data_IF_978324821655
#
_entry.id   IF_978324821655
#
_cell.length_a   1.000
_cell.length_b   1.000
_cell.length_c   1.000
_cell.angle_alpha   90.00
_cell.angle_beta   90.00
_cell.angle_gamma   90.00
#
_symmetry.space_group_name_H-M   'P 1'
#
loop_
_entity.id
_entity.type
_entity.pdbx_description
1 polymer ?
#
# COMPACT_ATOMS: atom_id res chain seq x y z
N UNK A 1 4.18 -5.67 10.39
CA UNK A 1 4.99 -4.72 10.33
C UNK A 1 4.73 -3.51 11.89
N UNK A 2 3.06 -3.46 11.93
CA UNK A 2 2.42 -2.80 12.85
C UNK A 2 3.14 -3.43 14.32
N UNK A 3 3.19 -4.83 14.40
CA UNK A 3 3.55 -5.51 15.52
C UNK A 3 4.46 -5.77 15.41
N UNK A 4 5.47 -5.05 15.07
CA UNK A 4 6.87 -4.93 14.57
C UNK A 4 7.49 -4.08 15.47
N UNK A 5 6.45 -2.57 14.60
CA UNK A 5 7.10 -1.27 14.98
C UNK A 5 6.78 -1.32 17.23
N UNK A 6 5.20 -1.96 17.30
CA UNK A 6 4.84 -1.69 18.71
C UNK A 6 5.76 -3.19 19.55
N UNK A 7 6.91 -3.82 19.13
CA UNK A 7 8.00 -4.67 19.59
C UNK A 7 7.45 -5.74 19.96
N UNK A 8 5.93 -6.48 19.68
CA UNK A 8 5.32 -7.40 19.73
C UNK A 8 6.09 -8.62 19.18
N UNK A 9 6.61 -8.81 17.52
CA UNK A 9 7.28 -9.66 16.94
C UNK A 9 8.64 -9.22 16.63
N UNK A 10 9.83 -10.21 16.77
CA UNK A 10 11.01 -9.88 16.26
C UNK A 10 10.76 -9.07 14.65
N UNK A 11 11.39 -8.33 14.95
CA UNK A 11 12.56 -7.86 13.56
C UNK A 11 13.37 -8.79 12.58
N UNK A 12 12.76 -8.70 11.44
CA UNK A 12 13.67 -10.02 10.28
C UNK A 12 15.00 -8.97 10.11
N UNK A 13 16.17 -9.98 9.31
CA UNK A 13 17.13 -8.80 9.69
C UNK A 13 17.21 -8.09 8.15
N UNK A 14 16.65 -8.44 7.06
CA UNK A 14 16.57 -7.63 6.20
C UNK A 14 15.76 -6.12 6.17
N UNK A 15 14.85 -6.09 7.09
CA UNK A 15 14.14 -4.79 7.44
C UNK A 15 14.93 -4.07 8.79
N UNK A 16 16.01 -4.19 9.36
CA UNK A 16 16.48 -3.72 10.79
C UNK A 16 16.52 -2.64 10.32
N UNK A 17 17.25 -1.91 9.16
CA UNK A 17 17.59 -0.91 9.38
C UNK A 17 16.91 0.71 9.15
N UNK A 18 15.19 -0.27 8.36
CA UNK A 18 13.90 0.48 8.33
C UNK A 18 13.32 0.81 9.77
N UNK A 19 13.63 -0.44 10.51
CA UNK A 19 12.89 -0.40 11.28
C UNK A 19 13.14 0.37 12.55
N UNK A 20 14.35 0.26 12.24
CA UNK A 20 15.55 1.17 13.07
C UNK A 20 15.12 3.25 13.40
N UNK A 21 15.15 3.71 11.64
CA UNK A 21 14.85 4.61 11.29
C UNK A 21 13.68 4.98 11.53
N UNK A 22 12.47 4.35 11.25
CA UNK A 22 10.73 4.85 11.54
C UNK A 22 10.84 4.90 13.44
N UNK A 23 11.21 4.11 14.57
CA UNK A 23 11.17 4.37 15.33
C UNK A 23 12.13 5.13 15.98
N UNK A 24 13.39 5.50 15.77
CA UNK A 24 14.08 7.07 15.65
C UNK A 24 12.61 8.43 15.71
N UNK A 25 12.20 8.27 14.36
CA UNK A 25 11.23 9.10 14.35
C UNK A 25 9.91 9.55 14.95
N UNK A 26 9.54 8.38 15.57
CA UNK A 26 8.35 8.18 16.38
C UNK A 26 8.61 8.36 17.48
N UNK A 27 10.24 8.50 18.04
CA UNK A 27 10.26 9.12 19.46
C UNK A 27 9.97 10.44 19.53
N UNK A 28 10.08 11.29 18.15
CA UNK A 28 10.52 12.75 18.45
C UNK A 28 9.05 13.47 18.28
N UNK A 29 7.98 12.50 17.38
CA UNK A 29 6.60 13.08 17.40
C UNK A 29 5.51 12.15 17.56
N UNK A 30 4.38 12.59 18.36
CA UNK A 30 3.14 11.59 18.34
C UNK A 30 2.76 10.90 17.13
N UNK A 31 3.48 9.88 17.22
CA UNK A 31 2.84 8.70 15.90
C UNK A 31 1.96 7.61 15.87
N UNK A 32 1.15 7.66 15.22
CA UNK A 32 -0.12 6.54 15.23
C UNK A 32 -0.04 5.82 14.06
N UNK A 33 0.48 4.15 14.56
CA UNK A 33 0.99 3.31 13.55
C UNK A 33 -0.45 2.20 13.13
N UNK A 34 -1.22 2.36 12.10
CA UNK A 34 -2.49 1.66 11.87
C UNK A 34 -1.56 0.59 11.24
N UNK A 35 -2.49 -0.49 11.21
CA UNK A 35 -2.55 -1.41 10.08
C UNK A 35 -3.81 -1.41 9.04
N UNK A 36 -3.36 -0.86 7.80
CA UNK A 36 -4.22 -0.67 6.61
C UNK A 36 -4.28 -2.18 5.52
N UNK A 37 -5.14 -2.90 5.22
CA UNK A 37 -5.58 -3.79 4.79
C UNK A 37 -4.98 -3.82 3.29
N UNK A 38 -4.28 -4.28 2.63
CA UNK A 38 -2.92 -4.08 1.42
C UNK A 38 -4.36 -3.72 0.26
N UNK A 39 -5.48 -4.24 0.44
CA UNK A 39 -6.58 -4.02 -0.67
C UNK A 39 -6.98 -2.81 -0.87
N UNK A 40 -7.14 -2.09 0.45
CA UNK A 40 -6.92 -0.37 0.46
C UNK A 40 -5.67 0.34 -0.47
N UNK A 41 -4.29 -0.65 -0.08
CA UNK A 41 -3.98 0.22 -1.08
C UNK A 41 -3.31 -0.41 -2.10
N UNK A 42 -3.95 -1.09 -3.20
CA UNK A 42 -4.19 -1.35 -4.51
C UNK A 42 -4.11 -0.29 -5.49
N UNK A 43 -4.94 0.77 -5.06
CA UNK A 43 -4.83 1.88 -5.91
C UNK A 43 -3.99 2.60 -5.70
N UNK A 44 -3.28 2.93 -4.93
CA UNK A 44 -1.78 3.57 -4.73
C UNK A 44 -0.50 2.63 -5.26
N UNK A 45 -0.58 1.60 -5.00
CA UNK A 45 -0.06 0.60 -5.89
C UNK A 45 0.11 0.49 -7.34
N UNK A 46 -1.19 0.79 -7.83
CA UNK A 46 -1.22 1.09 -9.34
C UNK A 46 -0.84 2.30 -10.14
N UNK A 47 -1.03 3.17 -9.23
CA UNK A 47 -0.30 4.79 -9.83
C UNK A 47 0.93 4.64 -9.36
N UNK A 48 1.66 4.07 -8.74
CA UNK A 48 3.29 4.04 -7.95
C UNK A 48 3.49 2.70 -9.07
N UNK A 49 2.76 2.13 -9.61
CA UNK A 49 3.06 1.08 -10.75
C UNK A 49 3.57 2.07 -12.36
N UNK A 50 2.45 2.43 -12.34
CA UNK A 50 2.23 3.40 -13.90
C UNK A 50 3.21 4.37 -13.70
N UNK A 51 3.79 4.90 -12.57
CA UNK A 51 4.75 6.19 -12.63
C UNK A 51 5.18 5.75 -12.70
N UNK A 52 5.99 4.03 -12.45
CA UNK A 52 7.51 3.66 -12.63
C UNK A 52 7.90 2.95 -13.83
N UNK A 53 6.28 2.41 -14.39
CA UNK A 53 6.62 2.05 -16.10
C UNK A 53 6.74 2.75 -17.26
N UNK A 54 5.91 3.94 -16.55
CA UNK A 54 6.15 5.35 -17.87
C UNK A 54 7.16 6.64 -17.75
N UNK A 55 7.61 6.75 -16.07
CA UNK A 55 8.74 7.40 -16.05
C UNK A 55 8.26 8.88 -16.43
N UNK A 56 7.37 9.34 -15.74
CA UNK A 56 7.02 10.49 -16.35
C UNK A 56 5.47 10.76 -15.36
N UNK A 57 4.99 12.29 -15.73
CA UNK A 57 3.55 12.59 -14.77
C UNK A 57 2.08 12.07 -15.48
N UNK A 58 1.64 11.33 -14.93
CA UNK A 58 0.16 10.65 -15.12
C UNK A 58 -0.73 11.77 -14.69
N UNK A 59 -1.54 12.84 -14.96
CA UNK A 59 -2.62 13.08 -14.49
C UNK A 59 -4.37 12.88 -15.48
N UNK A 60 -4.99 12.50 -14.84
CA UNK A 60 -6.18 12.10 -15.18
C UNK A 60 -7.22 12.89 -14.67
N UNK A 61 -7.76 13.60 -15.72
CA UNK A 61 -8.89 14.65 -16.25
C UNK A 61 -10.50 14.15 -15.48
N UNK A 62 -10.47 12.88 -16.00
CA UNK A 62 -11.66 12.29 -15.96
C UNK A 62 -11.77 10.72 -15.91
N UNK A 63 -12.22 10.37 -14.61
CA UNK A 63 -12.72 9.08 -14.89
C UNK A 63 -13.17 8.16 -15.67
N UNK A 64 -12.98 8.71 -16.69
CA UNK A 64 -13.49 8.20 -18.49
C UNK A 64 -11.89 7.31 -19.07
N UNK A 65 -10.96 8.69 -18.11
CA UNK A 65 -9.42 8.13 -18.93
C UNK A 65 -8.65 6.92 -18.48
N UNK A 66 -9.44 6.63 -16.83
CA UNK A 66 -8.55 5.34 -16.23
C UNK A 66 -9.21 3.91 -17.15
N UNK A 67 -8.29 3.28 -16.85
CA UNK A 67 -8.11 1.83 -17.48
C UNK A 67 -9.12 1.66 -17.10
N UNK A 68 -10.20 0.19 -17.24
CA UNK A 68 -11.64 -0.22 -16.58
C UNK A 68 -11.52 -1.12 -15.22
N UNK A 69 -10.28 -1.74 -15.19
CA UNK A 69 -9.66 -2.72 -14.26
C UNK A 69 -9.08 -1.69 -12.96
N UNK A 70 -9.00 -0.56 -13.27
CA UNK A 70 -9.02 0.39 -11.73
C UNK A 70 -10.07 1.43 -11.72
N UNK A 71 -10.82 1.67 -12.77
CA UNK A 71 -12.30 2.17 -12.25
C UNK A 71 -12.76 1.26 -11.49
N UNK A 72 -12.53 -0.45 -11.96
CA UNK A 72 -13.61 -1.14 -10.65
C UNK A 72 -12.69 -0.87 -9.09
N UNK A 73 -11.33 -1.19 -9.14
CA UNK A 73 -10.75 -1.05 -8.16
C UNK A 73 -11.21 0.24 -7.35
N UNK A 74 -10.65 1.31 -7.78
CA UNK A 74 -11.60 2.80 -7.62
C UNK A 74 -13.19 2.76 -6.96
N UNK A 75 -14.05 2.08 -7.79
CA UNK A 75 -15.28 1.93 -6.92
C UNK A 75 -15.27 0.63 -6.04
N UNK A 76 -14.28 -0.41 -5.83
CA UNK A 76 -14.83 -1.10 -4.54
C UNK A 76 -14.03 -0.45 -3.84
N UNK A 77 -13.34 0.24 -3.58
CA UNK A 77 -12.67 1.01 -2.64
C UNK A 77 -13.68 2.01 -2.29
N UNK A 78 -14.06 2.76 -3.00
CA UNK A 78 -15.30 3.64 -2.82
C UNK A 78 -16.49 2.84 -1.96
N UNK A 79 -16.62 1.74 -2.26
CA UNK A 79 -17.84 0.60 -1.73
C UNK A 79 -16.88 0.17 -0.40
N UNK A 80 -15.69 0.45 0.19
CA UNK A 80 -15.65 0.17 1.50
C UNK A 80 -15.46 -1.81 1.32
N UNK A 81 -15.49 -2.03 0.20
CA UNK A 81 -15.51 -3.65 -0.25
C UNK A 81 -14.44 -4.36 -0.18
N UNK A 82 -13.89 -5.07 0.98
CA UNK A 82 -12.41 -5.80 0.62
C UNK A 82 -12.38 -6.80 -0.66
N UNK A 83 -11.70 -6.51 -1.68
CA UNK A 83 -11.22 -7.26 -2.43
C UNK A 83 -9.76 -8.61 -2.49
N UNK A 84 -10.30 -9.56 -2.19
CA UNK A 84 -9.68 -11.02 -2.16
C UNK A 84 -8.48 -11.24 -2.88
N UNK A 85 -7.32 -10.86 -3.14
CA UNK A 85 -6.52 -11.72 -4.57
C UNK A 85 -6.61 -13.28 -4.01
N UNK A 86 -7.05 -13.91 -4.28
CA UNK A 86 -6.44 -15.34 -4.58
C UNK A 86 -5.63 -15.35 -5.86
N UNK A 87 -4.00 -15.68 -5.30
CA UNK A 87 -3.24 -16.36 -6.40
C UNK A 87 -3.31 -18.10 -6.55
N UNK A 88 -4.18 -18.19 -7.82
CA UNK A 88 -3.50 -19.53 -8.07
C UNK A 88 -2.28 -19.83 -8.22
N UNK A 89 -1.47 -20.55 -7.30
CA UNK A 89 -0.08 -21.18 -7.29
C UNK A 89 -1.14 -22.39 -8.06
N UNK A 90 -1.34 -22.83 -9.82
CA UNK A 90 -1.55 -24.02 -10.01
C UNK A 90 -0.13 -24.76 -9.94
N UNK A 91 -0.27 -25.52 -9.80
CA UNK A 91 0.73 -27.19 -9.06
C UNK A 91 1.35 -27.72 -11.05
#
# INVERSE_FOLDING_TARGET
MVQILQGNWEVPWSVTMEVNSIRALMCNIPVRVIHIFKEGNTLADFFTNLVFDFAGDFQFNYFGEIPTTERMILNLDKAGTPHIRRSNQDS
#
